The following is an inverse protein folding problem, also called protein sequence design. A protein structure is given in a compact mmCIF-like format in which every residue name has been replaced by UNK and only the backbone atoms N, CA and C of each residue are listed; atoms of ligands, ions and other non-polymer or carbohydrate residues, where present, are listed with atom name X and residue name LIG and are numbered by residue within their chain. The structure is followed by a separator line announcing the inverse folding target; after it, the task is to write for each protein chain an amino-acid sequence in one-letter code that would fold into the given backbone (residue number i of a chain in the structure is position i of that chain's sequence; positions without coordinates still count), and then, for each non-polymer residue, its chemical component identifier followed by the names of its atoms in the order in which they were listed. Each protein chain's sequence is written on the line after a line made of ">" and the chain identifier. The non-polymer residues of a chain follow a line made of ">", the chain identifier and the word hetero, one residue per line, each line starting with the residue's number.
data_IF_675460058366
#
_entry.id   IF_675460058366
#
_cell.length_a   1.000
_cell.length_b   1.000
_cell.length_c   1.000
_cell.angle_alpha   90.00
_cell.angle_beta   90.00
_cell.angle_gamma   90.00
#
_symmetry.space_group_name_H-M   'P 1'
#
loop_
_entity.id
_entity.type
_entity.pdbx_description
1 polymer ?
#
# COMPACT_ATOMS: atom_id res chain seq x y z
N UNK A 1 4.77 17.88 16.94
CA UNK A 1 5.94 16.42 16.75
C UNK A 1 6.39 16.81 15.55
N UNK A 2 7.83 16.96 15.17
CA UNK A 2 8.55 17.48 14.11
C UNK A 2 8.77 15.68 13.54
N UNK A 3 9.20 16.02 12.04
CA UNK A 3 9.52 14.87 11.65
C UNK A 3 11.14 13.90 12.43
N UNK A 4 11.88 14.86 12.85
CA UNK A 4 12.64 14.38 13.57
C UNK A 4 12.46 13.59 14.82
N UNK A 5 11.27 14.41 15.90
CA UNK A 5 10.78 13.90 16.96
C UNK A 5 9.79 12.15 16.11
N UNK A 6 9.55 12.41 15.60
CA UNK A 6 8.70 10.85 15.34
C UNK A 6 9.68 9.96 14.89
N UNK A 7 10.96 10.05 14.28
CA UNK A 7 11.83 9.59 13.74
C UNK A 7 13.02 8.35 15.13
N UNK A 8 12.71 9.54 15.83
CA UNK A 8 13.40 9.21 17.46
C UNK A 8 12.89 8.29 17.99
N UNK A 9 11.12 8.26 17.97
CA UNK A 9 9.98 7.76 18.58
C UNK A 9 9.73 6.40 18.30
N UNK A 10 9.87 6.23 16.97
CA UNK A 10 9.62 4.72 15.97
C UNK A 10 11.32 4.46 16.22
N UNK A 11 12.15 4.90 16.48
CA UNK A 11 13.51 3.98 16.79
C UNK A 11 13.51 3.95 18.22
N UNK A 12 12.83 4.00 19.02
CA UNK A 12 12.90 3.40 20.45
C UNK A 12 12.05 2.58 20.34
N UNK A 13 10.90 2.03 19.86
CA UNK A 13 9.35 1.51 19.96
C UNK A 13 10.48 0.37 19.39
N UNK A 14 11.53 0.38 18.25
CA UNK A 14 11.83 -0.49 17.45
C UNK A 14 12.78 -1.24 18.75
N UNK A 15 14.05 -0.52 19.10
CA UNK A 15 14.58 -1.22 19.96
C UNK A 15 14.07 -2.04 21.50
N UNK A 16 12.96 -1.35 21.78
CA UNK A 16 12.10 -1.66 22.91
C UNK A 16 10.88 -3.15 22.77
N UNK A 17 10.71 -3.45 21.52
CA UNK A 17 9.94 -4.66 21.08
C UNK A 17 11.31 -5.89 20.46
N UNK A 18 10.23 -6.85 21.34
CA UNK A 18 10.83 -8.43 21.09
C UNK A 18 10.10 -9.00 19.90
N UNK A 19 8.97 -8.28 19.54
CA UNK A 19 7.99 -9.08 18.21
C UNK A 19 8.51 -9.13 16.72
N UNK A 20 9.11 -9.94 16.58
CA UNK A 20 9.56 -10.90 15.59
C UNK A 20 9.03 -10.35 14.47
N UNK A 21 7.18 -10.60 14.37
CA UNK A 21 6.47 -10.73 13.74
C UNK A 21 6.36 -9.00 13.25
N UNK A 22 6.54 -8.28 13.84
CA UNK A 22 6.38 -6.48 13.87
C UNK A 22 7.25 -6.13 13.72
N UNK A 23 8.37 -6.51 13.74
CA UNK A 23 10.04 -5.41 13.03
C UNK A 23 9.86 -6.52 11.87
N UNK A 24 9.83 -7.55 11.32
CA UNK A 24 9.60 -8.18 9.74
C UNK A 24 8.68 -7.23 9.02
N UNK A 25 7.23 -7.11 9.73
CA UNK A 25 6.05 -6.12 8.75
C UNK A 25 7.05 -4.51 8.67
N UNK A 26 7.45 -3.97 9.66
CA UNK A 26 7.54 -2.52 9.83
C UNK A 26 9.17 -2.95 8.55
N UNK A 27 9.99 -4.03 8.63
CA UNK A 27 11.01 -3.68 7.70
C UNK A 27 10.77 -3.76 5.97
N UNK A 28 9.93 -4.98 5.82
CA UNK A 28 8.49 -4.59 4.71
C UNK A 28 8.61 -3.38 4.14
N UNK A 29 7.56 -2.39 5.22
CA UNK A 29 6.95 -1.03 4.98
C UNK A 29 8.25 -0.07 4.64
N UNK A 30 9.62 -0.11 5.44
CA UNK A 30 10.61 0.89 5.29
C UNK A 30 10.86 0.36 4.06
N UNK A 31 11.46 -1.00 3.49
CA UNK A 31 12.08 -1.31 2.01
C UNK A 31 11.09 -1.19 1.00
N UNK A 32 9.67 -1.48 1.44
CA UNK A 32 9.27 -0.59 -0.14
C UNK A 32 9.27 0.91 -0.40
N UNK A 33 10.13 1.83 -0.02
CA UNK A 33 10.51 2.80 -0.37
C UNK A 33 10.92 2.65 -1.52
N UNK A 34 11.74 1.98 -2.11
CA UNK A 34 11.67 1.69 -3.83
C UNK A 34 10.18 2.26 -4.18
N UNK A 35 10.18 3.08 -5.30
CA UNK A 35 8.80 2.94 -6.10
C UNK A 35 8.52 1.84 -6.69
N UNK A 36 7.69 1.17 -6.82
CA UNK A 36 7.16 0.35 -7.30
C UNK A 36 7.38 0.24 -9.37
N UNK A 37 8.74 -0.01 -9.19
CA UNK A 37 8.96 -0.11 -11.21
C UNK A 37 7.69 -1.20 -11.56
N UNK A 38 6.71 -0.39 -12.82
CA UNK A 38 6.04 -0.81 -13.14
C UNK A 38 6.24 -1.94 -14.01
N UNK A 39 7.56 -2.04 -14.65
CA UNK A 39 8.33 -2.30 -15.64
C UNK A 39 9.07 -4.33 -14.75
N UNK A 40 8.95 -3.92 -13.43
CA UNK A 40 9.71 -5.27 -12.61
C UNK A 40 8.58 -5.93 -12.63
N UNK A 41 7.41 -5.24 -12.47
CA UNK A 41 6.17 -6.60 -11.93
C UNK A 41 5.85 -7.42 -12.98
N UNK A 42 5.47 -8.67 -12.38
CA UNK A 42 5.22 -9.68 -13.90
C UNK A 42 3.93 -8.94 -14.95
N UNK A 43 4.47 -9.66 -15.67
CA UNK A 43 3.58 -9.09 -17.37
C UNK A 43 2.12 -8.98 -17.05
N UNK A 44 1.60 -10.31 -16.68
CA UNK A 44 0.15 -10.13 -16.49
C UNK A 44 -0.80 -8.89 -15.42
N UNK A 45 0.05 -8.64 -14.11
CA UNK A 45 0.06 -7.52 -13.56
C UNK A 45 0.40 -6.29 -13.78
N UNK A 46 1.50 -6.32 -14.87
CA UNK A 46 1.60 -5.14 -15.58
C UNK A 46 0.23 -4.72 -16.51
N UNK A 47 -0.33 -5.54 -17.69
CA UNK A 47 -1.04 -5.75 -18.08
C UNK A 47 -2.42 -5.45 -17.04
N UNK A 48 -2.95 -5.95 -16.27
CA UNK A 48 -3.93 -5.65 -15.13
C UNK A 48 -4.05 -3.63 -15.07
N UNK A 49 -2.79 -3.50 -14.42
CA UNK A 49 -2.72 -2.11 -14.08
C UNK A 49 -2.86 -1.13 -15.49
N UNK A 50 -1.90 -1.48 -16.73
CA UNK A 50 -3.06 -0.33 -17.73
C UNK A 50 -4.22 -0.68 -17.87
N UNK A 51 -4.55 -1.70 -18.41
CA UNK A 51 -6.33 -2.03 -18.34
C UNK A 51 -7.01 -1.14 -17.44
N UNK A 52 -6.85 -1.10 -16.05
CA UNK A 52 -7.12 -0.75 -15.12
C UNK A 52 -7.17 1.40 -15.21
N UNK A 53 -6.10 1.74 -16.26
CA UNK A 53 -5.76 3.05 -16.05
C UNK A 53 -6.24 3.24 -17.65
N UNK A 54 -6.51 2.21 -18.51
CA UNK A 54 -7.81 2.72 -19.81
C UNK A 54 -8.86 2.64 -19.61
N UNK A 55 -9.12 1.89 -18.39
CA UNK A 55 -10.96 2.11 -18.17
C UNK A 55 -11.08 3.31 -17.09
N UNK A 56 -10.53 3.76 -16.69
CA UNK A 56 -10.18 5.03 -16.00
C UNK A 56 -10.09 6.29 -16.82
N UNK A 57 -9.72 6.38 -18.17
CA UNK A 57 -9.68 7.42 -19.01
C UNK A 57 -10.90 7.09 -19.82
N UNK A 58 -11.60 5.89 -19.92
CA UNK A 58 -12.82 5.81 -20.72
C UNK A 58 -13.96 6.41 -19.87
N UNK A 59 -13.99 6.58 -18.21
CA UNK A 59 -15.00 6.50 -17.63
C UNK A 59 -15.40 5.37 -17.23
N UNK A 60 -14.93 3.76 -17.32
CA UNK A 60 -15.49 2.99 -17.04
C UNK A 60 -15.65 2.44 -15.15
N UNK A 61 -15.41 3.24 -14.34
CA UNK A 61 -15.13 3.17 -13.36
C UNK A 61 -16.26 3.57 -12.26
N UNK A 62 -16.61 2.69 -11.26
CA UNK A 62 -17.53 2.82 -10.44
C UNK A 62 -16.95 3.36 -9.50
N UNK A 63 -17.62 4.71 -8.76
CA UNK A 63 -17.41 5.51 -7.95
C UNK A 63 -17.39 4.26 -6.31
N UNK A 64 -16.34 5.04 -5.67
CA UNK A 64 -15.74 4.61 -4.28
C UNK A 64 -17.12 3.53 -3.35
N UNK A 65 -17.92 4.67 -3.27
CA UNK A 65 -19.02 4.83 -2.01
C UNK A 65 -20.20 3.61 -2.89
N UNK A 66 -20.22 3.94 -4.45
CA UNK A 66 -21.29 3.15 -4.92
C UNK A 66 -21.10 1.30 -4.77
N UNK A 67 -20.08 0.89 -5.09
CA UNK A 67 -19.11 -0.01 -4.78
C UNK A 67 -19.23 -0.82 -3.62
N UNK A 68 -18.53 0.61 -2.36
CA UNK A 68 -18.81 -0.02 -0.89
C UNK A 68 -20.42 -0.19 -0.70
N UNK A 69 -21.38 0.31 -1.05
CA UNK A 69 -22.72 0.48 -0.59
C UNK A 69 -23.52 -1.09 -1.05
N UNK A 70 -22.77 -1.50 -2.66
CA UNK A 70 -23.08 -2.66 -2.66
C UNK A 70 -22.66 -4.01 -2.31
N UNK A 71 -21.51 -4.02 -1.81
CA UNK A 71 -21.11 -5.17 -1.04
C UNK A 71 -20.63 -5.00 0.47
N UNK A 72 -22.02 -4.08 1.50
CA UNK A 72 -21.85 -3.86 2.34
C UNK A 72 -22.92 -5.19 3.28
N UNK A 73 -23.34 -6.11 2.59
CA UNK A 73 -24.18 -6.83 2.99
C UNK A 73 -23.07 -8.62 3.37
N UNK A 74 -21.87 -8.14 2.71
CA UNK A 74 -20.71 -9.33 2.97
C UNK A 74 -19.56 -8.96 3.93
N UNK A 75 -19.80 -7.48 4.30
CA UNK A 75 -18.93 -7.06 5.07
C UNK A 75 -19.81 -6.79 6.76
#
# INVERSE_FOLDING_TARGET
>A
MSIEELKIEIAKKVFETDDENLLSELDMLLSHSEPVVLEELPKHVQEGIKRGLQQAKEGKLTPHDEVMKRYAKYL
#
